data_IF_411765846649
#
_entry.id   IF_411765846649
#
_cell.length_a   1.000
_cell.length_b   1.000
_cell.length_c   1.000
_cell.angle_alpha   90.00
_cell.angle_beta   90.00
_cell.angle_gamma   90.00
#
_symmetry.space_group_name_H-M   'P 1'
#
loop_
_entity.id
_entity.type
_entity.pdbx_description
1 polymer ?
#
# COMPACT_ATOMS: atom_id res chain seq x y z
N UNK A 1 16.86 52.79 0.77
CA UNK A 1 16.44 52.24 1.27
C UNK A 1 15.39 52.49 0.19
N UNK A 2 14.86 50.94 -0.42
CA UNK A 2 14.34 49.64 0.07
C UNK A 2 14.74 48.72 -0.76
N UNK A 3 15.00 47.33 -0.04
CA UNK A 3 15.56 46.45 -0.98
C UNK A 3 14.39 45.39 -0.75
N UNK A 4 14.08 45.06 -1.64
CA UNK A 4 12.82 43.92 -1.50
C UNK A 4 13.51 43.18 -2.12
N UNK A 5 13.31 42.10 -0.84
CA UNK A 5 14.10 40.41 -1.07
C UNK A 5 12.56 39.77 -0.88
N UNK A 6 12.29 39.36 -2.42
CA UNK A 6 11.51 38.21 -2.79
C UNK A 6 11.60 36.94 -2.38
N UNK A 7 11.64 36.61 -0.98
CA UNK A 7 11.51 35.15 -0.59
C UNK A 7 10.71 34.28 -0.74
N UNK A 8 10.87 33.67 -2.31
CA UNK A 8 9.63 32.42 -2.42
C UNK A 8 10.08 31.26 -1.45
N UNK A 9 9.15 31.41 -0.91
CA UNK A 9 9.20 29.88 -0.03
C UNK A 9 8.76 29.07 -1.08
N UNK A 10 9.39 27.63 -1.14
CA UNK A 10 9.37 26.28 -1.60
C UNK A 10 8.57 26.03 -0.98
N UNK A 11 6.95 25.64 -1.74
CA UNK A 11 5.92 24.43 -0.77
C UNK A 11 6.91 23.09 -1.14
N UNK A 12 7.48 22.61 -0.16
CA UNK A 12 8.28 21.47 0.20
C UNK A 12 6.46 20.53 -0.14
N UNK A 13 6.75 19.40 -0.74
CA UNK A 13 5.66 18.33 -0.66
C UNK A 13 6.19 17.87 0.30
N UNK A 14 4.89 17.59 1.49
CA UNK A 14 4.71 17.29 2.42
C UNK A 14 4.33 15.57 2.41
N UNK A 15 5.17 14.90 2.68
CA UNK A 15 4.41 13.39 2.10
C UNK A 15 3.54 13.13 3.83
N UNK A 16 2.44 12.46 3.12
CA UNK A 16 1.27 12.25 3.97
C UNK A 16 1.34 10.92 4.63
N UNK A 17 1.44 11.25 6.30
CA UNK A 17 0.94 9.76 6.97
C UNK A 17 -0.17 8.85 7.01
N UNK A 18 -0.51 7.56 6.83
CA UNK A 18 -1.52 7.02 6.80
C UNK A 18 -2.22 6.25 7.81
N UNK A 19 -3.29 6.57 8.82
CA UNK A 19 -3.76 6.00 9.81
C UNK A 19 -5.05 4.90 9.25
N UNK A 20 -4.69 3.69 9.66
CA UNK A 20 -5.70 2.62 9.34
C UNK A 20 -6.60 2.03 10.49
N UNK A 21 -7.60 1.90 10.45
CA UNK A 21 -8.50 1.60 11.87
C UNK A 21 -8.57 0.28 11.99
N UNK A 22 -8.97 -0.55 12.75
CA UNK A 22 -9.28 -1.71 13.14
C UNK A 22 -10.54 -2.32 12.62
N UNK A 23 -11.55 -1.20 12.41
CA UNK A 23 -12.35 -1.37 11.48
C UNK A 23 -12.36 -1.75 10.06
N UNK A 24 -11.28 -1.40 9.61
CA UNK A 24 -10.28 -1.47 8.00
C UNK A 24 -10.99 -0.23 7.37
N UNK A 25 -11.13 0.96 7.94
CA UNK A 25 -11.17 2.16 7.87
C UNK A 25 -9.88 2.76 7.41
N UNK A 26 -9.55 3.27 6.82
CA UNK A 26 -7.94 4.23 6.54
C UNK A 26 -8.14 5.68 6.41
N UNK A 27 -7.13 6.51 6.99
CA UNK A 27 -7.23 7.99 6.46
C UNK A 27 -5.88 8.71 6.53
N UNK A 28 -6.10 9.09 5.38
CA UNK A 28 -4.55 9.61 4.74
C UNK A 28 -4.42 11.32 5.42
N UNK A 29 -3.13 11.24 5.93
CA UNK A 29 -3.00 13.04 6.80
C UNK A 29 -2.06 13.30 6.61
N UNK A 30 -1.68 14.68 6.45
CA UNK A 30 -0.14 15.41 6.92
C UNK A 30 0.29 14.85 8.05
N UNK A 31 0.17 14.50 8.76
CA UNK A 31 0.82 14.12 10.09
C UNK A 31 -0.20 13.29 10.92
N UNK A 32 0.29 11.98 11.02
CA UNK A 32 0.00 11.79 12.24
C UNK A 32 0.64 11.31 13.72
N UNK A 33 0.35 11.48 14.81
CA UNK A 33 1.32 11.30 15.85
C UNK A 33 0.67 10.45 16.99
N UNK A 34 1.79 9.94 18.04
CA UNK A 34 0.60 9.03 19.23
C UNK A 34 1.14 9.70 20.45
N UNK A 35 -0.01 10.37 20.92
CA UNK A 35 0.26 10.90 21.90
C UNK A 35 -0.56 10.27 22.97
N UNK A 36 -0.17 10.39 24.41
CA UNK A 36 -1.41 9.75 26.08
C UNK A 36 -2.43 8.61 25.15
N UNK A 37 -2.06 7.71 24.44
CA UNK A 37 -2.18 6.58 24.11
C UNK A 37 -3.17 6.94 23.02
N UNK A 38 -3.36 7.96 22.55
CA UNK A 38 -4.06 8.34 21.08
C UNK A 38 -3.59 8.40 19.81
N UNK A 39 -3.86 8.19 18.68
CA UNK A 39 -3.50 8.26 17.48
C UNK A 39 -4.00 9.93 16.96
N UNK A 40 -3.19 10.84 16.96
CA UNK A 40 -4.29 12.23 16.46
C UNK A 40 -3.57 12.02 15.06
N UNK A 41 -4.37 12.54 14.48
CA UNK A 41 -4.10 12.81 12.92
C UNK A 41 -4.92 13.92 12.56
N UNK A 42 -4.33 14.76 11.22
CA UNK A 42 -5.04 15.86 10.57
C UNK A 42 -5.91 15.28 9.98
N UNK A 43 -7.44 15.85 9.90
CA UNK A 43 -8.35 15.58 9.00
C UNK A 43 -8.65 16.77 8.21
N UNK A 44 -9.10 17.23 7.57
CA UNK A 44 -9.95 18.08 6.78
C UNK A 44 -9.36 19.84 7.90
N UNK A 45 -7.83 19.64 7.89
CA UNK A 45 -7.81 20.98 8.76
C UNK A 45 -7.53 20.22 10.36
N UNK A 46 -8.47 19.60 10.83
CA UNK A 46 -8.87 19.47 12.28
C UNK A 46 -8.01 18.03 12.82
N UNK A 47 -8.01 18.21 13.90
CA UNK A 47 -6.79 17.18 14.51
C UNK A 47 -8.06 16.51 15.21
N UNK A 48 -8.56 15.17 14.18
CA UNK A 48 -8.90 13.71 14.76
C UNK A 48 -8.09 12.91 15.81
N UNK A 49 -8.54 12.56 16.76
CA UNK A 49 -8.23 11.71 18.08
C UNK A 49 -8.55 10.50 18.17
N UNK A 50 -8.11 9.46 17.90
CA UNK A 50 -8.53 8.11 17.73
C UNK A 50 -7.97 7.24 18.82
N UNK A 51 -8.19 6.67 20.02
CA UNK A 51 -7.43 5.34 20.31
C UNK A 51 -6.45 4.80 19.81
N UNK A 52 -5.36 4.69 20.10
CA UNK A 52 -4.72 3.85 19.52
C UNK A 52 -5.01 2.51 19.32
N UNK A 53 -6.27 2.00 20.59
CA UNK A 53 -6.54 0.56 20.41
C UNK A 53 -7.80 0.61 19.11
N UNK A 54 -8.19 1.79 18.56
CA UNK A 54 -8.78 1.25 17.20
C UNK A 54 -7.90 1.95 15.99
N UNK A 55 -6.78 2.13 15.99
CA UNK A 55 -5.82 2.12 15.17
C UNK A 55 -5.01 0.79 14.67
N UNK A 56 -5.33 0.36 13.55
CA UNK A 56 -5.05 -0.99 12.86
C UNK A 56 -3.65 -0.75 12.73
N UNK A 57 -3.06 0.35 11.74
CA UNK A 57 -1.90 1.03 11.67
C UNK A 57 -1.53 2.31 11.58
N UNK A 58 -0.47 3.03 11.81
CA UNK A 58 0.05 3.89 11.44
C UNK A 58 1.47 3.93 10.26
N UNK A 59 1.27 4.44 8.95
CA UNK A 59 2.23 4.55 8.18
C UNK A 59 2.78 5.84 7.90
N UNK A 60 4.18 6.03 8.58
CA UNK A 60 4.73 7.46 8.33
C UNK A 60 5.09 7.07 6.85
N UNK A 61 5.18 8.31 5.79
CA UNK A 61 5.90 9.09 4.63
C UNK A 61 7.30 8.70 4.82
N UNK A 62 8.12 8.08 4.11
CA UNK A 62 9.49 7.91 4.54
C UNK A 62 10.28 9.63 4.07
N UNK A 63 11.05 10.17 4.78
CA UNK A 63 11.65 11.08 4.95
C UNK A 63 12.37 11.37 3.26
N UNK A 64 12.52 12.69 3.09
CA UNK A 64 13.35 13.58 1.45
C UNK A 64 14.18 12.47 1.21
N UNK A 65 14.36 11.69 0.06
CA UNK A 65 15.20 10.64 -0.22
C UNK A 65 15.36 11.40 -1.35
N UNK A 66 16.63 12.37 -1.50
CA UNK A 66 17.18 12.95 -2.31
C UNK A 66 16.92 12.54 -4.07
N UNK A 67 16.03 13.52 -4.92
CA UNK A 67 15.66 13.21 -5.99
C UNK A 67 16.79 12.48 -7.26
N UNK A 68 16.63 11.48 -7.83
CA UNK A 68 17.80 11.34 -8.56
C UNK A 68 17.41 11.91 -9.75
N UNK A 69 18.33 12.56 -10.16
CA UNK A 69 18.34 13.39 -11.47
C UNK A 69 17.30 12.96 -13.22
N UNK A 70 16.08 13.59 -13.52
CA UNK A 70 15.25 13.28 -14.73
C UNK A 70 16.05 12.78 -15.93
N UNK A 71 15.62 11.37 -15.95
CA UNK A 71 15.57 10.63 -17.23
C UNK A 71 15.47 11.65 -18.74
N UNK A 72 15.84 12.17 -19.65
CA UNK A 72 15.87 12.78 -20.45
C UNK A 72 14.80 12.46 -21.75
N UNK A 73 14.41 12.42 -22.26
CA UNK A 73 13.13 12.70 -23.26
C UNK A 73 14.03 11.67 -24.21
N UNK A 74 13.26 10.51 -24.47
CA UNK A 74 13.17 9.88 -25.46
C UNK A 74 11.85 9.27 -26.46
N UNK A 75 11.87 10.32 -27.89
CA UNK A 75 10.48 9.87 -28.52
C UNK A 75 11.17 8.55 -29.32
N UNK A 76 10.10 8.23 -29.76
CA UNK A 76 9.92 6.20 -30.40
C UNK A 76 10.68 5.93 -31.44
N UNK A 77 11.32 4.82 -31.59
CA UNK A 77 11.12 3.87 -32.49
C UNK A 77 11.47 2.18 -31.73
N UNK A 78 10.84 1.32 -31.97
CA UNK A 78 11.33 0.21 -32.61
C UNK A 78 10.25 -1.35 -32.19
N UNK A 79 9.55 -1.12 -33.42
CA UNK A 79 8.49 -2.26 -33.15
C UNK A 79 9.15 -3.55 -32.83
N UNK A 80 9.04 -4.28 -31.78
CA UNK A 80 9.36 -6.03 -31.97
C UNK A 80 8.31 -6.50 -31.17
N UNK A 81 8.29 -7.83 -31.28
CA UNK A 81 7.23 -8.46 -31.41
C UNK A 81 6.63 -8.91 -29.82
N UNK A 82 5.47 -9.64 -29.43
CA UNK A 82 5.40 -9.96 -27.53
C UNK A 82 6.39 -11.13 -27.78
N UNK A 83 7.13 -10.94 -26.22
CA UNK A 83 7.85 -11.63 -25.91
C UNK A 83 7.17 -12.46 -24.85
N UNK A 84 7.11 -13.77 -25.13
CA UNK A 84 5.78 -15.18 -24.27
C UNK A 84 6.14 -14.32 -23.31
N UNK A 85 4.84 -13.90 -22.37
CA UNK A 85 4.51 -13.49 -21.33
C UNK A 85 4.24 -15.06 -20.55
N UNK A 86 5.20 -15.37 -19.45
CA UNK A 86 4.87 -16.41 -18.74
C UNK A 86 3.14 -16.17 -18.70
N UNK A 87 2.64 -17.45 -18.38
CA UNK A 87 1.15 -17.12 -18.05
C UNK A 87 0.96 -17.03 -16.10
N UNK A 88 1.14 -15.70 -16.00
CA UNK A 88 0.66 -15.51 -14.38
C UNK A 88 -0.06 -16.26 -14.37
N UNK A 89 -0.85 -17.96 -13.82
CA UNK A 89 -1.71 -18.13 -13.50
C UNK A 89 -3.15 -17.38 -13.41
N UNK A 90 -3.84 -17.15 -13.92
CA UNK A 90 -5.20 -16.51 -13.06
C UNK A 90 -5.50 -17.16 -12.16
N UNK A 91 -5.78 -16.08 -10.90
CA UNK A 91 -6.81 -17.38 -9.31
C UNK A 91 -7.29 -17.80 -9.96
N UNK A 92 -7.50 -19.42 -9.87
CA UNK A 92 -8.75 -20.19 -9.30
C UNK A 92 -9.62 -19.75 -8.80
N UNK A 93 -10.84 -20.00 -9.50
CA UNK A 93 -12.24 -19.60 -8.87
C UNK A 93 -12.45 -20.47 -7.49
N UNK A 94 -11.52 -21.33 -7.18
CA UNK A 94 -11.89 -21.99 -6.01
C UNK A 94 -10.45 -21.55 -4.80
N UNK A 95 -11.56 -20.53 -4.19
CA UNK A 95 -10.60 -19.76 -3.21
C UNK A 95 -9.88 -20.62 -2.10
N UNK A 96 -8.76 -21.23 -2.80
CA UNK A 96 -7.91 -21.77 -1.80
C UNK A 96 -6.95 -21.44 -1.79
N UNK A 97 -6.59 -20.35 -0.64
CA UNK A 97 -5.16 -20.54 0.70
C UNK A 97 -3.87 -20.01 -0.08
N UNK A 98 -4.32 -19.17 -1.75
CA UNK A 98 -3.32 -18.84 -2.70
C UNK A 98 -3.43 -17.44 -1.97
N UNK A 99 -1.94 -16.85 -1.86
CA UNK A 99 -2.15 -15.14 -1.52
C UNK A 99 -1.52 -14.96 -2.99
N UNK A 100 -0.99 -13.42 -2.70
CA UNK A 100 -0.62 -13.02 -4.35
C UNK A 100 0.94 -13.62 -4.82
N UNK A 101 0.67 -13.03 -6.50
CA UNK A 101 2.46 -13.70 -6.77
C UNK A 101 3.36 -14.84 -6.89
N UNK A 102 2.18 -16.05 -6.31
CA UNK A 102 2.73 -17.46 -6.13
C UNK A 102 2.82 -17.74 -4.34
N UNK A 103 2.92 -16.44 -3.94
CA UNK A 103 2.79 -16.46 -2.23
C UNK A 103 1.26 -17.05 -1.70
N UNK A 104 1.60 -18.14 -0.68
CA UNK A 104 0.52 -18.60 0.19
C UNK A 104 0.28 -17.61 1.42
N UNK A 105 -0.87 -17.34 1.83
CA UNK A 105 -0.92 -16.75 3.08
C UNK A 105 -0.51 -18.01 4.35
N UNK A 106 -0.09 -17.06 5.57
CA UNK A 106 0.76 -17.77 6.37
C UNK A 106 1.89 -18.46 6.23
N UNK A 107 2.17 -18.73 4.61
CA UNK A 107 3.77 -18.99 4.50
C UNK A 107 4.78 -17.75 5.58
N UNK A 108 5.88 -18.53 5.71
CA UNK A 108 6.67 -18.02 6.16
C UNK A 108 7.61 -17.38 5.60
N UNK A 109 8.53 -16.16 5.89
CA UNK A 109 9.57 -15.21 5.38
C UNK A 109 10.84 -16.54 4.85
N UNK A 110 10.68 -17.17 5.56
CA UNK A 110 12.24 -18.15 5.58
C UNK A 110 11.82 -18.85 3.76
N UNK A 111 10.88 -19.22 3.53
CA UNK A 111 10.48 -19.82 2.61
C UNK A 111 10.31 -18.38 1.38
N UNK A 112 10.33 -17.98 1.25
CA UNK A 112 10.64 -16.67 0.08
C UNK A 112 11.94 -16.24 -0.06
N UNK A 113 12.46 -16.30 -1.44
CA UNK A 113 13.82 -15.72 -1.62
C UNK A 113 13.57 -14.16 -1.71
N UNK A 114 14.85 -13.69 -1.51
CA UNK A 114 15.14 -12.48 -2.16
C UNK A 114 14.04 -11.22 -1.13
N UNK A 115 14.10 -11.50 0.36
CA UNK A 115 13.21 -11.32 1.06
C UNK A 115 14.11 -9.98 1.75
N UNK A 116 14.27 -8.27 2.01
CA UNK A 116 14.33 -7.62 2.36
C UNK A 116 13.91 -7.35 3.44
N UNK A 117 14.36 -7.77 4.94
CA UNK A 117 13.71 -6.58 5.82
C UNK A 117 13.31 -4.97 5.73
N UNK A 118 12.42 -4.29 5.69
CA UNK A 118 12.53 -3.24 5.84
C UNK A 118 11.65 -2.25 7.18
N UNK A 119 11.19 -2.99 7.90
CA UNK A 119 10.65 -2.23 9.46
C UNK A 119 9.90 -3.26 10.28
N UNK A 120 9.64 -2.98 10.93
CA UNK A 120 8.52 -3.97 11.84
C UNK A 120 7.69 -2.51 12.15
N UNK A 121 6.16 -2.93 11.87
CA UNK A 121 4.94 -1.99 12.41
C UNK A 121 4.78 -2.43 13.80
N UNK A 122 4.33 -1.98 14.54
CA UNK A 122 4.34 -2.29 15.77
C UNK A 122 2.72 -2.64 16.19
N UNK A 123 2.06 -3.02 15.27
CA UNK A 123 0.39 -3.18 15.17
C UNK A 123 0.55 -4.93 15.13
N UNK A 124 -0.65 -5.32 16.35
CA UNK A 124 -1.07 -6.71 16.37
C UNK A 124 0.28 -7.56 17.03
N UNK A 125 1.38 -6.65 18.26
CA UNK A 125 2.51 -6.97 18.88
C UNK A 125 3.79 -7.09 18.08
N UNK A 126 3.73 -6.81 16.62
CA UNK A 126 4.76 -6.42 15.96
C UNK A 126 4.67 -7.59 14.78
N UNK A 127 4.35 -6.85 13.39
CA UNK A 127 4.19 -6.96 11.68
C UNK A 127 5.35 -6.82 11.08
N UNK A 128 6.26 -7.86 11.08
CA UNK A 128 7.90 -7.26 10.49
C UNK A 128 7.40 -7.42 8.66
N UNK A 129 7.65 -6.51 8.52
CA UNK A 129 7.77 -5.76 6.95
C UNK A 129 9.33 -6.32 5.91
N UNK A 130 8.72 -6.88 5.02
CA UNK A 130 10.16 -7.23 4.37
C UNK A 130 9.63 -6.65 2.33
N UNK A 131 10.61 -6.31 2.03
CA UNK A 131 9.85 -5.86 0.21
C UNK A 131 11.42 -7.29 -0.63
N UNK A 132 10.93 -7.07 -1.71
CA UNK A 132 11.90 -8.01 -2.47
C UNK A 132 12.81 -7.01 -3.37
N UNK A 133 14.28 -7.05 -3.95
CA UNK A 133 15.57 -6.27 -4.05
C UNK A 133 15.25 -6.89 -5.82
N UNK A 134 14.21 -6.06 -6.23
CA UNK A 134 14.01 -6.03 -7.88
C UNK A 134 14.09 -4.76 -8.38
N UNK A 135 15.00 -4.64 -9.68
CA UNK A 135 15.29 -3.27 -10.36
C UNK A 135 14.06 -3.06 -10.54
N UNK A 136 12.44 -3.69 -11.00
CA UNK A 136 11.79 -3.17 -11.73
C UNK A 136 10.70 -3.94 -10.97
N UNK A 137 9.78 -3.57 -9.81
CA UNK A 137 8.67 -4.01 -9.23
C UNK A 137 7.31 -4.75 -9.81
N UNK A 138 6.42 -5.02 -10.03
CA UNK A 138 5.43 -5.30 -11.13
C UNK A 138 4.64 -6.11 -10.23
N UNK A 139 3.06 -5.49 -10.34
CA UNK A 139 1.47 -5.95 -9.92
C UNK A 139 1.09 -6.54 -11.36
N UNK A 140 1.66 -8.32 -11.70
CA UNK A 140 1.19 -8.02 -12.84
C UNK A 140 1.75 -7.62 -14.01
N UNK A 141 1.05 -7.06 -15.01
CA UNK A 141 1.43 -6.00 -16.05
C UNK A 141 1.73 -4.86 -15.85
N UNK A 142 1.18 -4.22 -14.42
CA UNK A 142 1.74 -3.00 -14.44
C UNK A 142 2.70 -2.83 -13.19
N UNK A 143 3.11 -1.43 -13.90
CA UNK A 143 5.05 -0.88 -12.90
C UNK A 143 4.24 -0.73 -11.80
N UNK A 144 5.12 -0.82 -10.74
CA UNK A 144 5.11 -0.39 -8.91
C UNK A 144 6.26 -0.01 -8.46
N UNK A 145 6.04 0.66 -7.58
CA UNK A 145 7.31 1.05 -6.54
C UNK A 145 7.44 0.89 -5.53
N UNK A 146 6.64 0.27 -4.82
CA UNK A 146 7.02 -1.10 -3.49
C UNK A 146 5.85 -1.77 -3.84
N UNK A 147 6.39 -3.11 -3.59
CA UNK A 147 5.41 -4.31 -2.94
C UNK A 147 6.16 -4.86 -1.43
N UNK A 148 5.52 -4.59 -0.50
CA UNK A 148 5.42 -4.44 0.85
C UNK A 148 4.76 -5.87 1.56
N UNK A 149 5.53 -7.09 2.02
CA UNK A 149 4.95 -8.21 2.45
C UNK A 149 5.27 -8.53 4.17
N UNK A 150 4.45 -8.17 5.05
CA UNK A 150 4.06 -7.98 6.04
C UNK A 150 4.03 -9.24 6.55
N UNK A 151 4.45 -10.06 7.35
CA UNK A 151 4.59 -11.26 8.12
C UNK A 151 4.10 -11.06 10.14
N UNK A 152 2.79 -11.87 10.14
CA UNK A 152 1.99 -11.64 11.55
C UNK A 152 3.09 -12.94 12.39
N UNK A 153 3.47 -13.37 13.16
CA UNK A 153 3.64 -14.77 14.10
C UNK A 153 3.97 -15.52 12.93
N UNK A 154 5.19 -14.77 12.15
CA UNK A 154 6.02 -15.90 11.28
C UNK A 154 4.91 -16.14 9.86
N UNK A 155 3.43 -15.92 9.58
CA UNK A 155 3.09 -15.91 8.72
C UNK A 155 2.72 -14.76 7.65
N UNK A 156 2.82 -15.11 6.25
CA UNK A 156 2.25 -14.06 5.16
C UNK A 156 0.90 -13.54 5.68
N UNK A 157 0.77 -12.26 6.29
CA UNK A 157 -0.15 -11.51 6.51
C UNK A 157 -0.90 -10.29 5.72
N UNK A 158 0.11 -9.47 5.28
CA UNK A 158 -0.45 -8.51 4.59
C UNK A 158 0.25 -8.62 3.38
N UNK A 159 -0.29 -7.74 2.46
CA UNK A 159 0.81 -7.12 0.85
C UNK A 159 0.02 -5.93 0.45
N UNK A 160 1.37 -4.93 0.43
CA UNK A 160 0.55 -3.91 0.11
C UNK A 160 1.55 -3.30 -1.37
N UNK A 161 1.15 -3.12 -2.44
CA UNK A 161 1.64 -2.34 -3.14
C UNK A 161 1.50 -1.01 -3.49
N UNK A 162 2.22 -0.18 -3.92
CA UNK A 162 1.82 1.28 -4.07
C UNK A 162 2.37 1.74 -5.41
N UNK A 163 2.27 2.96 -5.82
CA UNK A 163 2.39 3.59 -6.95
C UNK A 163 2.25 5.24 -6.81
N UNK A 164 3.74 6.08 -7.07
CA UNK A 164 3.70 7.40 -6.34
C UNK A 164 3.00 8.52 -7.06
N UNK A 165 1.88 7.75 -8.50
CA UNK A 165 1.37 8.82 -9.43
C UNK A 165 -0.26 8.31 -10.17
N UNK A 166 -1.18 9.15 -10.28
CA UNK A 166 -2.29 8.33 -10.87
C UNK A 166 -2.04 7.28 -12.15
N UNK A 167 -1.17 8.09 -12.88
CA UNK A 167 -0.94 7.33 -14.42
C UNK A 167 -1.06 5.56 -13.76
N UNK A 168 0.23 5.73 -12.65
CA UNK A 168 1.17 4.31 -12.54
C UNK A 168 -0.56 3.61 -11.99
N UNK A 169 -1.18 3.86 -10.68
CA UNK A 169 -2.47 3.98 -10.08
C UNK A 169 -3.35 3.40 -11.19
N UNK A 170 -3.93 4.49 -12.39
CA UNK A 170 -4.49 3.90 -13.35
C UNK A 170 -4.23 2.60 -14.12
N UNK A 171 -2.88 2.11 -14.22
CA UNK A 171 -2.70 0.54 -14.29
C UNK A 171 -2.35 -0.14 -13.42
N UNK A 172 -2.23 -0.04 -12.23
CA UNK A 172 -2.42 -1.06 -11.46
C UNK A 172 -3.93 -0.79 -11.33
N UNK A 173 -5.15 -0.14 -11.21
CA UNK A 173 -6.39 -0.40 -11.19
C UNK A 173 -7.04 -1.35 -12.41
N UNK A 174 -6.77 -1.35 -13.72
CA UNK A 174 -6.47 -2.36 -14.79
C UNK A 174 -5.87 -3.71 -14.32
N UNK A 175 -4.84 -3.84 -13.58
CA UNK A 175 -4.61 -5.15 -13.55
C UNK A 175 -5.55 -5.36 -12.17
N UNK A 176 -5.91 -4.92 -11.17
CA UNK A 176 -6.54 -5.12 -9.95
C UNK A 176 -7.64 -5.96 -10.80
N UNK A 177 -8.67 -5.23 -11.58
CA UNK A 177 -9.73 -5.17 -11.90
C UNK A 177 -9.74 -6.40 -12.91
N UNK A 178 -8.69 -6.74 -13.62
CA UNK A 178 -8.74 -7.90 -14.48
C UNK A 178 -8.51 -8.92 -13.46
N UNK A 179 -7.97 -9.06 -12.77
CA UNK A 179 -7.49 -10.22 -11.84
C UNK A 179 -8.89 -10.98 -10.85
N UNK A 180 -9.32 -9.88 -10.19
CA UNK A 180 -10.32 -9.55 -8.96
C UNK A 180 -11.67 -9.42 -9.66
N UNK A 181 -12.57 -8.74 -11.16
CA UNK A 181 -12.97 -8.24 -11.32
C UNK A 181 -13.42 -6.96 -10.71
N UNK A 182 -14.43 -6.16 -11.06
CA UNK A 182 -14.53 -4.60 -10.27
C UNK A 182 -14.64 -4.84 -8.94
N UNK A 183 -14.41 -4.33 -8.06
CA UNK A 183 -14.47 -4.27 -6.58
C UNK A 183 -15.77 -3.23 -5.98
N UNK A 184 -16.30 -3.61 -5.21
CA UNK A 184 -17.25 -3.03 -4.30
C UNK A 184 -16.95 -1.07 -4.55
N UNK A 185 -17.68 -0.33 -4.82
CA UNK A 185 -17.66 0.78 -4.46
C UNK A 185 -18.70 1.71 -3.55
N UNK A 186 -18.05 2.41 -2.42
CA UNK A 186 -19.14 3.15 -1.85
C UNK A 186 -19.35 4.27 -1.84
N UNK A 187 -18.56 5.09 -1.88
CA UNK A 187 -18.48 6.80 -2.78
C UNK A 187 -17.82 6.74 -4.35
N UNK A 188 -18.55 7.27 -5.05
CA UNK A 188 -18.44 7.31 -6.84
C UNK A 188 -17.26 8.40 -6.50
N UNK A 189 -17.35 9.11 -5.78
CA UNK A 189 -16.27 10.67 -6.11
C UNK A 189 -15.08 10.30 -5.52
N UNK A 190 -15.01 8.78 -5.06
CA UNK A 190 -13.58 8.25 -4.27
C UNK A 190 -13.35 7.29 -5.17
N UNK A 191 -11.82 7.20 -5.75
CA UNK A 191 -11.06 6.05 -5.90
C UNK A 191 -10.67 5.01 -5.18
N UNK A 192 -12.03 4.36 -4.86
CA UNK A 192 -11.47 2.82 -3.61
C UNK A 192 -12.78 1.98 -3.95
N UNK A 193 -12.30 0.72 -4.19
CA UNK A 193 -12.39 -0.39 -4.57
C UNK A 193 -12.34 -1.69 -3.56
N UNK A 194 -13.27 -2.20 -2.97
CA UNK A 194 -13.36 -3.19 -1.75
C UNK A 194 -13.77 -4.47 -2.46
N UNK A 195 -12.51 -5.65 -2.41
CA UNK A 195 -13.26 -7.05 -2.63
C UNK A 195 -13.08 -7.68 -1.20
N UNK A 196 -14.11 -8.54 -1.19
CA UNK A 196 -14.45 -9.13 0.36
C UNK A 196 -14.56 -10.65 0.23
N UNK A 197 -13.52 -11.38 -0.18
CA UNK A 197 -13.15 -12.59 -0.84
C UNK A 197 -13.54 -13.81 0.49
N UNK A 198 -13.99 -14.88 0.97
CA UNK A 198 -14.00 -15.76 1.48
C UNK A 198 -12.86 -16.27 2.39
N UNK A 199 -11.09 -15.60 1.93
CA UNK A 199 -9.63 -15.79 2.52
C UNK A 199 -9.29 -14.79 2.29
N UNK A 200 -9.48 -13.80 1.33
CA UNK A 200 -8.41 -12.70 1.33
C UNK A 200 -9.41 -11.42 1.41
N UNK A 201 -9.16 -10.23 2.10
CA UNK A 201 -9.61 -8.69 1.97
C UNK A 201 -8.72 -8.23 1.25
N UNK A 202 -9.65 -7.54 -0.08
CA UNK A 202 -8.47 -6.43 -0.32
C UNK A 202 -9.48 -5.05 -1.06
N UNK A 203 -8.20 -3.86 -1.00
CA UNK A 203 -8.55 -2.84 -1.16
C UNK A 203 -8.24 -2.10 -2.33
N UNK A 204 -8.07 -1.54 -3.09
CA UNK A 204 -7.33 -0.97 -3.77
C UNK A 204 -8.11 0.80 -3.68
N UNK A 205 -7.07 1.96 -3.65
CA UNK A 205 -7.29 3.00 -3.64
C UNK A 205 -6.31 4.11 -3.94
N UNK A 206 -6.87 5.15 -4.64
CA UNK A 206 -6.10 6.19 -5.01
C UNK A 206 -6.20 7.38 -4.08
N UNK A 207 -4.89 7.89 -3.40
CA UNK A 207 -5.01 9.42 -3.30
C UNK A 207 -4.54 10.70 -3.48
N UNK A 208 -5.60 11.40 -3.87
CA UNK A 208 -5.55 12.48 -4.60
C UNK A 208 -4.74 13.75 -3.92
N UNK A 209 -4.65 13.55 -2.71
CA UNK A 209 -4.17 14.72 -1.63
C UNK A 209 -2.27 14.23 -1.47
N UNK A 210 -2.02 13.08 -1.59
CA UNK A 210 -0.52 12.24 -1.22
C UNK A 210 -0.15 11.98 -2.69
N UNK A 211 -0.80 11.84 -4.32
CA UNK A 211 -0.78 11.49 -5.40
C UNK A 211 -0.05 9.74 -5.64
N UNK A 212 -1.10 9.11 -4.41
CA UNK A 212 -0.25 7.93 -4.20
C UNK A 212 -1.24 6.66 -4.44
N UNK A 213 -1.52 6.22 -5.11
CA UNK A 213 -2.63 5.23 -5.05
C UNK A 213 -1.73 3.62 -4.59
N UNK A 214 -2.25 2.64 -4.26
CA UNK A 214 -2.32 1.34 -3.37
C UNK A 214 -3.13 0.18 -3.87
N UNK A 215 -2.72 -0.95 -3.70
CA UNK A 215 -3.01 -2.27 -3.43
C UNK A 215 -2.91 -2.90 -2.08
N UNK A 216 -3.91 -3.11 -1.04
CA UNK A 216 -4.02 -3.71 -0.22
C UNK A 216 -4.53 -5.21 0.07
N UNK A 217 -4.00 -5.72 0.34
CA UNK A 217 -4.52 -7.35 0.79
C UNK A 217 -4.00 -7.41 1.82
N UNK A 218 -5.11 -8.78 2.43
CA UNK A 218 -5.11 -9.33 3.91
C UNK A 218 -5.53 -10.74 4.32
N UNK A 219 -5.14 -11.20 5.00
CA UNK A 219 -5.45 -13.07 5.05
C UNK A 219 -6.41 -12.98 6.23
N UNK A 220 -7.66 -13.16 5.34
CA UNK A 220 -9.00 -13.25 6.80
C UNK A 220 -8.46 -14.26 7.78
N UNK A 221 -8.20 -15.38 7.60
CA UNK A 221 -7.98 -16.24 8.38
C UNK A 221 -6.76 -16.11 9.78
N UNK A 222 -5.52 -15.25 9.31
CA UNK A 222 -4.80 -14.71 9.88
C UNK A 222 -4.97 -13.37 10.98
N UNK A 223 -6.44 -12.40 10.02
CA UNK A 223 -6.51 -11.41 10.56
C UNK A 223 -7.78 -12.03 12.03
N UNK A 224 -8.60 -12.93 12.20
CA UNK A 224 -9.68 -14.18 12.63
C UNK A 224 -8.64 -14.05 14.20
N UNK A 225 -7.48 -14.50 13.80
CA UNK A 225 -6.72 -15.16 14.74
C UNK A 225 -6.08 -13.54 15.18
N UNK A 226 -5.68 -12.44 14.85
CA UNK A 226 -5.48 -11.54 15.19
C UNK A 226 -6.47 -10.81 15.94
N UNK A 227 -7.58 -10.47 15.57
CA UNK A 227 -9.17 -9.81 16.26
C UNK A 227 -9.33 -11.14 17.59
N UNK A 228 -8.80 -12.26 17.62
CA UNK A 228 -9.22 -12.94 18.67
C UNK A 228 -7.75 -12.70 19.63
N UNK A 229 -7.17 -12.12 19.81
CA UNK A 229 -5.70 -11.82 20.43
C UNK A 229 -5.35 -10.91 20.66
N UNK A 230 -6.16 -9.87 20.19
CA UNK A 230 -6.22 -8.44 20.12
C UNK A 230 -7.23 -7.87 19.93
N UNK A 231 -8.34 -8.35 20.72
CA UNK A 231 -9.54 -7.74 20.67
C UNK A 231 -9.82 -5.97 20.67
N UNK A 232 -11.00 -5.22 20.63
CA UNK A 232 -11.08 -4.02 20.45
C UNK A 232 -11.28 -3.38 21.97
#
# INVERSE_FOLDING_TARGET
MVCAITLMTGVGTVDADMVILKSGEMFQTQRAWKENGTVNYINNGQVVRVNEADVERLIHAPGPVEAPPAPEHRTPADTHPPAEGLPLSAPSPDGDETGYLDLKWGQPPSLIKDLTQVGTDAAYGGVQQYTRKHKKKRFARALVDDIVFGFWENGLYTILVEVSNFSDFMNLKAEAFRLFDVGTRNDEDVEKYYWLDKGTDRMLAYDFDSDTGFLWMRSRALHERVRARYPD
#
